data_IF_236792708908
#
_entry.id   IF_236792708908
#
_cell.length_a   1.000
_cell.length_b   1.000
_cell.length_c   1.000
_cell.angle_alpha   90.00
_cell.angle_beta   90.00
_cell.angle_gamma   90.00
#
_symmetry.space_group_name_H-M   'P 1'
#
loop_
_entity.id
_entity.type
_entity.pdbx_description
1 polymer ?
#
# COMPACT_ATOMS: atom_id res chain seq x y z
N UNK A 1 3.08 8.85 -19.96
CA UNK A 1 3.46 10.74 -19.35
C UNK A 1 3.36 9.59 -17.90
N UNK A 2 4.93 9.89 -17.50
CA UNK A 2 4.85 9.41 -15.94
C UNK A 2 3.98 10.35 -14.97
N UNK A 3 3.85 10.10 -13.51
CA UNK A 3 2.68 11.33 -12.87
C UNK A 3 4.04 11.92 -12.10
N UNK A 4 4.45 13.30 -11.95
CA UNK A 4 4.81 14.11 -11.10
C UNK A 4 4.62 13.79 -9.39
N UNK A 5 3.16 12.83 -9.50
CA UNK A 5 2.90 12.74 -8.37
C UNK A 5 4.56 11.28 -7.48
N UNK A 6 4.38 10.65 -7.86
CA UNK A 6 5.24 9.64 -8.13
C UNK A 6 6.94 10.16 -8.08
N UNK A 7 7.14 11.08 -8.28
CA UNK A 7 8.49 11.61 -8.38
C UNK A 7 9.39 11.59 -6.88
N UNK A 8 10.30 10.86 -6.75
CA UNK A 8 10.94 10.13 -4.98
C UNK A 8 11.00 12.24 -4.50
N UNK A 9 10.59 12.64 -3.17
CA UNK A 9 11.29 13.74 -2.39
C UNK A 9 12.88 13.82 -3.01
N UNK A 10 13.83 13.43 -2.57
CA UNK A 10 15.36 13.38 -2.82
C UNK A 10 15.25 13.78 -4.85
N UNK A 11 14.71 13.49 -5.89
CA UNK A 11 15.06 13.59 -6.95
C UNK A 11 14.22 15.08 -7.15
N UNK A 12 12.69 14.87 -6.27
CA UNK A 12 12.41 16.74 -6.34
C UNK A 12 13.39 17.93 -6.03
N UNK A 13 14.41 17.16 -4.89
CA UNK A 13 15.15 18.34 -4.29
C UNK A 13 16.26 18.76 -5.10
N UNK A 14 16.76 17.36 -6.17
CA UNK A 14 17.51 17.91 -7.07
C UNK A 14 17.52 18.61 -7.97
N UNK A 15 16.49 18.22 -8.65
CA UNK A 15 15.45 19.63 -9.47
C UNK A 15 15.53 20.79 -9.25
N UNK A 16 14.61 20.91 -8.00
CA UNK A 16 14.67 22.55 -7.31
C UNK A 16 16.08 22.96 -7.27
N UNK A 17 16.82 22.35 -6.52
CA UNK A 17 18.91 22.45 -6.32
C UNK A 17 19.27 23.16 -7.78
N UNK A 18 18.97 22.30 -8.70
CA UNK A 18 19.49 22.79 -10.04
C UNK A 18 19.02 24.11 -10.36
N UNK A 19 17.49 24.55 -10.31
CA UNK A 19 17.05 25.82 -10.84
C UNK A 19 17.70 26.73 -9.56
N UNK A 20 17.80 26.07 -8.71
CA UNK A 20 18.05 27.63 -7.88
C UNK A 20 19.93 27.48 -7.82
N UNK A 21 21.10 26.84 -8.20
CA UNK A 21 21.94 27.23 -8.38
C UNK A 21 22.91 28.45 -9.60
N UNK A 22 23.74 28.92 -9.07
CA UNK A 22 23.99 30.58 -9.77
C UNK A 22 25.02 29.47 -10.99
N UNK A 23 25.89 28.58 -10.92
CA UNK A 23 26.18 28.07 -11.94
C UNK A 23 26.01 27.12 -12.89
N UNK A 24 24.81 27.07 -12.50
CA UNK A 24 23.38 25.80 -13.52
C UNK A 24 22.20 26.86 -13.96
N UNK A 25 21.04 26.51 -13.76
CA UNK A 25 20.13 26.42 -14.13
C UNK A 25 19.47 28.33 -13.96
N UNK A 26 19.92 28.68 -12.51
CA UNK A 26 19.52 30.09 -11.98
C UNK A 26 19.39 30.80 -13.16
N UNK A 27 20.85 31.11 -13.45
CA UNK A 27 20.55 32.43 -14.73
C UNK A 27 19.59 32.29 -15.79
N UNK A 28 19.50 31.04 -16.37
CA UNK A 28 17.76 30.87 -17.16
C UNK A 28 16.57 31.36 -16.59
N UNK A 29 16.31 31.27 -15.66
CA UNK A 29 15.22 31.64 -14.98
C UNK A 29 15.61 33.58 -14.42
N UNK A 30 16.43 33.92 -14.04
CA UNK A 30 17.13 35.06 -13.88
C UNK A 30 16.69 35.92 -15.22
N UNK A 31 16.67 35.49 -16.53
CA UNK A 31 16.60 36.04 -17.94
C UNK A 31 14.96 36.24 -18.17
N UNK A 32 14.53 35.47 -17.10
CA UNK A 32 12.54 35.39 -17.55
C UNK A 32 12.28 36.74 -16.61
N UNK A 33 11.20 37.86 -17.37
CA UNK A 33 10.28 38.83 -17.17
C UNK A 33 9.59 38.27 -15.40
N UNK A 34 9.23 37.23 -15.50
CA UNK A 34 8.92 36.66 -14.13
C UNK A 34 9.79 35.76 -13.35
N UNK A 35 11.05 36.09 -13.75
CA UNK A 35 12.22 34.82 -13.03
C UNK A 35 11.80 35.13 -11.55
N UNK A 36 12.13 36.49 -11.09
CA UNK A 36 12.48 36.74 -9.72
C UNK A 36 10.70 36.11 -8.66
N UNK A 37 10.27 36.20 -9.33
CA UNK A 37 9.12 35.92 -8.72
C UNK A 37 8.76 34.08 -8.55
N UNK A 38 9.19 33.40 -10.23
CA UNK A 38 9.36 31.59 -10.23
C UNK A 38 10.53 31.45 -9.29
N UNK A 39 11.58 32.16 -8.87
CA UNK A 39 12.53 31.84 -8.34
C UNK A 39 11.82 31.76 -6.63
N UNK A 40 11.61 32.76 -6.01
CA UNK A 40 10.92 32.52 -4.92
C UNK A 40 10.25 31.72 -4.78
N UNK A 41 9.32 31.44 -5.39
CA UNK A 41 8.22 29.79 -4.86
C UNK A 41 9.19 29.08 -5.00
N UNK A 42 10.02 28.80 -6.11
CA UNK A 42 11.25 27.51 -6.18
C UNK A 42 11.58 27.20 -4.62
N UNK A 43 12.08 28.39 -4.66
CA UNK A 43 13.15 28.36 -3.25
C UNK A 43 12.24 27.88 -2.16
N UNK A 44 11.26 28.47 -1.90
CA UNK A 44 10.32 28.13 -0.98
C UNK A 44 9.59 26.50 -0.70
N UNK A 45 9.43 26.24 -2.12
CA UNK A 45 8.88 24.48 -2.68
C UNK A 45 10.32 23.87 -2.23
N UNK A 46 11.37 24.12 -1.93
CA UNK A 46 12.80 23.57 -1.88
C UNK A 46 13.10 23.32 -0.49
N UNK A 47 12.69 24.64 0.49
CA UNK A 47 13.08 24.45 1.27
C UNK A 47 12.30 23.58 2.79
N UNK A 48 10.77 23.97 1.59
CA UNK A 48 9.57 22.86 1.87
C UNK A 48 9.88 21.38 2.15
N UNK A 49 10.15 20.95 1.26
CA UNK A 49 10.90 19.72 1.31
C UNK A 49 12.23 19.68 1.75
N UNK A 50 13.23 19.94 1.71
CA UNK A 50 14.37 19.84 2.93
C UNK A 50 14.14 19.71 4.25
N UNK A 51 13.01 20.58 4.33
CA UNK A 51 12.84 20.72 6.14
C UNK A 51 11.66 18.99 6.62
N UNK A 52 10.66 18.71 5.58
CA UNK A 52 10.53 17.97 6.30
C UNK A 52 10.98 16.51 5.70
N UNK A 53 11.99 16.22 4.36
CA UNK A 53 13.03 15.11 4.64
C UNK A 53 13.46 14.99 6.12
N UNK A 54 14.24 16.23 6.86
CA UNK A 54 15.34 16.02 7.74
C UNK A 54 14.88 14.95 8.58
N UNK A 55 13.32 15.15 9.22
CA UNK A 55 12.88 14.20 9.93
C UNK A 55 12.22 12.51 9.71
N UNK A 56 13.47 11.94 10.26
CA UNK A 56 13.31 10.60 10.49
C UNK A 56 12.37 10.27 11.02
N UNK A 57 10.91 10.25 10.12
CA UNK A 57 9.66 9.88 10.69
C UNK A 57 9.37 8.64 11.37
N UNK A 58 9.16 8.33 13.02
CA UNK A 58 9.17 7.38 13.38
C UNK A 58 7.71 6.55 13.28
N UNK A 59 6.65 7.42 12.63
CA UNK A 59 5.50 7.03 12.05
C UNK A 59 5.20 6.25 10.83
N UNK A 60 6.47 6.90 10.35
CA UNK A 60 5.95 5.67 8.94
C UNK A 60 7.18 4.59 9.11
N UNK A 61 8.01 4.59 9.96
CA UNK A 61 9.02 3.74 10.26
C UNK A 61 8.02 2.31 11.05
N UNK A 62 6.57 2.77 11.78
CA UNK A 62 6.12 1.94 12.47
C UNK A 62 5.18 1.21 11.59
N UNK A 63 4.60 2.38 10.50
CA UNK A 63 3.59 1.88 9.84
C UNK A 63 3.86 0.86 8.90
N UNK A 64 5.21 1.30 8.07
CA UNK A 64 6.30 -0.09 7.16
C UNK A 64 6.15 -1.42 8.00
N UNK A 65 6.58 -1.46 9.50
CA UNK A 65 7.06 -2.38 10.21
C UNK A 65 5.72 -3.10 10.66
N UNK A 66 4.07 -2.15 10.32
CA UNK A 66 2.48 -3.35 10.67
C UNK A 66 2.31 -3.45 9.29
N UNK A 67 3.01 -2.97 8.81
CA UNK A 67 2.48 -3.58 7.09
C UNK A 67 2.98 -4.74 6.89
N UNK A 68 4.63 -4.98 6.91
CA UNK A 68 5.21 -6.35 6.55
C UNK A 68 4.41 -7.06 7.72
N UNK A 69 4.06 -7.27 9.19
CA UNK A 69 3.46 -7.97 9.75
C UNK A 69 2.36 -8.73 9.14
N UNK A 70 1.76 -7.46 9.04
CA UNK A 70 0.51 -8.23 8.37
C UNK A 70 0.61 -8.90 6.77
N UNK A 71 1.53 -8.45 6.32
CA UNK A 71 1.29 -9.67 5.20
C UNK A 71 2.03 -11.33 5.57
N UNK A 72 2.74 -11.53 6.49
CA UNK A 72 3.00 -12.21 7.11
C UNK A 72 1.88 -13.52 7.61
N UNK A 73 0.94 -12.28 8.61
CA UNK A 73 -0.34 -13.38 8.98
C UNK A 73 -1.21 -13.39 7.80
N UNK A 74 -1.34 -12.54 7.29
CA UNK A 74 -2.35 -12.86 5.67
C UNK A 74 -1.80 -13.55 5.19
N UNK A 75 -0.98 -14.38 4.35
CA UNK A 75 -0.34 -14.93 4.07
C UNK A 75 -0.32 -16.50 4.84
N UNK A 76 -0.47 -16.52 6.38
CA UNK A 76 -0.92 -17.45 7.12
C UNK A 76 -2.35 -17.58 7.67
N UNK A 77 -3.00 -17.04 8.03
CA UNK A 77 -5.09 -16.92 7.58
C UNK A 77 -5.28 -17.46 6.21
N UNK A 78 -4.81 -16.92 4.68
CA UNK A 78 -4.78 -17.74 3.69
C UNK A 78 -4.63 -19.39 4.04
N UNK A 79 -3.36 -19.38 4.21
CA UNK A 79 -3.23 -20.86 4.20
C UNK A 79 -3.67 -21.44 5.31
N UNK A 80 -4.32 -21.03 6.28
CA UNK A 80 -5.34 -21.48 7.12
C UNK A 80 -6.88 -22.16 6.92
N UNK A 81 -7.08 -20.66 5.88
CA UNK A 81 -8.66 -20.89 5.04
C UNK A 81 -8.47 -22.43 4.17
N UNK A 82 -7.16 -22.08 3.14
CA UNK A 82 -7.03 -23.05 2.21
C UNK A 82 -7.28 -24.51 3.33
N UNK A 83 -6.54 -24.89 4.09
CA UNK A 83 -6.25 -26.05 4.71
C UNK A 83 -7.86 -26.57 5.14
N UNK A 84 -8.14 -25.56 5.88
CA UNK A 84 -9.95 -26.14 6.61
C UNK A 84 -10.64 -26.20 5.13
N UNK A 85 -10.73 -25.72 4.48
CA UNK A 85 -11.83 -26.08 3.11
C UNK A 85 -11.14 -27.49 2.30
N UNK A 86 -9.67 -27.37 2.28
CA UNK A 86 -9.53 -28.65 1.25
C UNK A 86 -9.23 -30.56 2.59
N UNK A 87 -8.94 -29.70 3.57
CA UNK A 87 -9.13 -31.20 4.64
C UNK A 87 -10.99 -31.73 5.07
N UNK A 88 -11.64 -30.69 4.73
CA UNK A 88 -13.32 -30.97 5.08
C UNK A 88 -13.40 -31.46 3.56
N UNK A 89 -13.71 -31.08 2.68
CA UNK A 89 -13.40 -32.01 1.63
C UNK A 89 -12.54 -33.31 1.12
N UNK A 90 -11.67 -33.07 1.82
CA UNK A 90 -10.64 -34.61 1.83
C UNK A 90 -11.50 -35.62 2.47
N UNK A 91 -11.75 -34.76 3.86
CA UNK A 91 -12.65 -36.00 4.44
C UNK A 91 -13.73 -36.36 3.91
N UNK A 92 -14.48 -35.87 3.52
CA UNK A 92 -15.18 -36.05 2.28
C UNK A 92 -15.55 -36.77 1.37
N UNK A 93 -14.17 -36.96 0.95
CA UNK A 93 -14.31 -38.11 -0.19
C UNK A 93 -14.08 -39.17 0.18
N UNK A 94 -13.14 -39.06 1.33
CA UNK A 94 -12.36 -40.50 1.67
C UNK A 94 -13.73 -41.44 2.74
N UNK A 95 -14.99 -40.79 2.89
CA UNK A 95 -15.75 -41.13 3.45
C UNK A 95 -16.93 -42.09 2.80
N UNK A 96 -16.57 -43.10 3.33
CA UNK A 96 -18.35 -44.16 3.06
C UNK A 96 -19.72 -43.89 3.33
N UNK A 97 -19.59 -43.02 4.89
CA UNK A 97 -20.50 -43.14 5.23
C UNK A 97 -21.43 -41.61 4.53
N UNK A 98 -22.40 -41.67 3.80
CA UNK A 98 -23.20 -40.62 3.65
C UNK A 98 -23.80 -39.43 4.84
N UNK A 99 -23.98 -39.59 6.08
CA UNK A 99 -24.22 -38.89 7.03
C UNK A 99 -22.97 -37.87 7.61
N UNK A 100 -21.83 -38.78 7.27
CA UNK A 100 -20.45 -38.02 7.86
C UNK A 100 -20.14 -37.01 6.51
N UNK A 101 -20.22 -37.69 5.52
CA UNK A 101 -20.26 -36.59 4.47
C UNK A 101 -20.82 -35.59 4.28
N UNK A 102 -22.37 -35.68 4.79
CA UNK A 102 -23.28 -34.56 4.55
C UNK A 102 -22.60 -33.60 5.86
N UNK A 103 -22.37 -34.17 7.16
CA UNK A 103 -21.79 -33.29 8.23
C UNK A 103 -20.54 -32.55 8.14
N UNK A 104 -19.62 -33.14 7.59
CA UNK A 104 -18.23 -32.50 6.48
C UNK A 104 -18.50 -31.39 6.06
N UNK A 105 -19.52 -31.84 4.50
CA UNK A 105 -19.77 -30.58 3.97
C UNK A 105 -20.37 -29.70 4.24
N UNK A 106 -21.52 -29.74 5.40
CA UNK A 106 -22.44 -28.40 6.38
C UNK A 106 -21.05 -27.92 6.98
N UNK A 107 -20.33 -28.61 7.87
CA UNK A 107 -19.47 -27.59 8.78
C UNK A 107 -18.62 -26.68 7.68
N UNK A 108 -17.95 -27.10 6.64
CA UNK A 108 -17.38 -26.30 5.63
C UNK A 108 -18.12 -25.55 5.21
N UNK A 109 -19.65 -25.62 5.03
CA UNK A 109 -20.00 -24.18 4.49
C UNK A 109 -20.91 -22.92 5.62
N UNK A 110 -20.50 -24.05 7.27
CA UNK A 110 -20.74 -23.10 7.79
C UNK A 110 -19.51 -22.35 8.19
N UNK A 111 -18.36 -22.98 8.04
CA UNK A 111 -17.61 -21.76 8.48
C UNK A 111 -16.87 -21.18 7.78
N UNK A 112 -17.01 -21.45 6.36
CA UNK A 112 -16.86 -20.74 4.49
C UNK A 112 -17.85 -20.88 3.36
N UNK A 113 -18.88 -19.90 4.36
CA UNK A 113 -20.43 -19.59 3.22
C UNK A 113 -19.78 -18.92 1.84
N UNK A 114 -18.43 -18.17 1.67
CA UNK A 114 -18.17 -18.12 0.39
C UNK A 114 -17.23 -18.64 -0.07
N UNK A 115 -16.76 -19.88 0.58
CA UNK A 115 -15.82 -20.71 0.59
C UNK A 115 -14.41 -20.42 0.29
N UNK A 116 -13.47 -20.63 -0.74
CA UNK A 116 -12.33 -19.79 -0.70
C UNK A 116 -12.42 -18.47 -1.24
N UNK A 117 -13.18 -17.85 -1.93
CA UNK A 117 -12.86 -15.68 -2.02
C UNK A 117 -12.92 -15.42 -0.69
N UNK A 118 -13.40 -16.32 0.62
CA UNK A 118 -12.59 -15.06 1.70
C UNK A 118 -11.34 -14.74 2.00
N UNK A 119 -10.43 -15.46 0.83
CA UNK A 119 -9.00 -15.00 1.13
C UNK A 119 -9.04 -13.57 0.24
N UNK A 120 -9.93 -12.84 -0.22
CA UNK A 120 -9.99 -11.33 -0.64
C UNK A 120 -10.53 -10.71 0.00
N UNK A 121 -11.17 -10.56 1.01
CA UNK A 121 -11.54 -9.86 2.17
C UNK A 121 -10.60 -8.77 2.87
N UNK A 122 -11.04 -7.81 2.53
CA UNK A 122 -9.90 -6.63 3.71
C UNK A 122 -9.54 -7.06 4.83
N UNK A 123 -8.68 -6.66 5.64
CA UNK A 123 -7.83 -7.08 6.55
C UNK A 123 -9.33 -6.69 7.98
N UNK A 124 -10.10 -5.82 7.39
CA UNK A 124 -10.92 -5.84 8.89
C UNK A 124 -12.34 -6.28 7.84
N UNK A 125 -12.60 -6.71 7.37
CA UNK A 125 -13.36 -7.95 6.60
C UNK A 125 -13.33 -9.58 7.11
N UNK A 126 -12.29 -9.30 6.93
CA UNK A 126 -11.25 -10.76 7.65
C UNK A 126 -11.63 -11.19 9.13
N UNK A 127 -11.68 -9.77 9.75
CA UNK A 127 -11.90 -9.53 11.58
C UNK A 127 -12.79 -9.94 11.50
N UNK A 128 -13.76 -9.60 11.41
CA UNK A 128 -15.49 -9.35 10.91
C UNK A 128 -15.91 -10.79 11.09
N UNK A 129 -15.14 -11.08 9.48
CA UNK A 129 -15.65 -12.52 9.32
C UNK A 129 -15.22 -13.59 10.49
N UNK A 130 -13.89 -13.46 10.54
CA UNK A 130 -13.70 -14.25 11.83
C UNK A 130 -14.37 -14.10 13.04
N UNK A 131 -15.47 -13.36 13.86
CA UNK A 131 -16.33 -13.17 14.85
C UNK A 131 -17.73 -13.63 14.14
N UNK A 132 -17.98 -13.15 13.40
CA UNK A 132 -18.93 -13.82 12.72
C UNK A 132 -19.06 -15.74 12.29
N UNK A 133 -18.02 -15.99 12.28
CA UNK A 133 -17.55 -17.17 12.10
C UNK A 133 -17.74 -18.17 13.63
N UNK A 134 -17.02 -17.47 14.13
CA UNK A 134 -16.70 -17.82 15.20
C UNK A 134 -18.02 -18.02 16.06
N UNK A 135 -19.05 -17.09 15.97
CA UNK A 135 -20.34 -17.28 16.81
C UNK A 135 -21.20 -18.37 15.99
N UNK A 136 -21.16 -18.40 14.51
CA UNK A 136 -22.07 -19.36 14.22
C UNK A 136 -21.70 -20.36 14.25
N UNK A 137 -20.40 -20.99 14.37
CA UNK A 137 -20.13 -22.91 14.34
C UNK A 137 -20.71 -23.28 16.04
N UNK A 138 -21.65 -24.19 15.49
CA UNK A 138 -22.60 -25.22 16.58
C UNK A 138 -21.10 -25.72 17.37
N UNK A 139 -22.01 -26.37 18.36
CA UNK A 139 -21.25 -27.17 19.49
C UNK A 139 -20.88 -28.28 18.37
N UNK A 140 -21.90 -29.08 17.54
CA UNK A 140 -21.97 -30.40 16.72
C UNK A 140 -20.51 -30.40 15.78
N UNK A 141 -20.55 -29.24 14.72
CA UNK A 141 -19.23 -28.98 14.10
C UNK A 141 -17.95 -28.71 15.28
N UNK A 142 -17.72 -27.80 15.96
CA UNK A 142 -16.96 -28.14 16.77
C UNK A 142 -16.06 -29.08 17.18
N UNK A 143 -17.52 -30.11 17.56
CA UNK A 143 -17.18 -31.58 18.01
C UNK A 143 -16.66 -32.37 17.09
N UNK A 144 -16.98 -32.30 15.87
CA UNK A 144 -17.06 -32.97 14.46
C UNK A 144 -15.42 -32.70 14.14
N UNK A 145 -14.94 -31.57 14.46
CA UNK A 145 -13.65 -30.70 13.67
C UNK A 145 -12.82 -31.34 15.12
N UNK A 146 -12.59 -31.38 16.11
CA UNK A 146 -12.15 -32.20 17.38
C UNK A 146 -11.85 -32.96 16.90
N UNK A 147 -12.71 -34.18 16.43
CA UNK A 147 -12.38 -35.19 16.23
C UNK A 147 -11.32 -35.76 14.85
N UNK A 148 -11.29 -35.04 14.28
CA UNK A 148 -10.64 -35.17 12.93
C UNK A 148 -9.35 -34.65 13.24
N UNK A 149 -8.36 -35.46 12.67
CA UNK A 149 -7.16 -35.48 13.65
C UNK A 149 -6.03 -35.37 12.47
N UNK A 150 -4.82 -34.54 12.52
CA UNK A 150 -4.00 -34.15 11.34
C UNK A 150 -2.65 -34.49 12.30
N UNK A 151 -1.25 -34.42 11.74
CA UNK A 151 -0.46 -34.78 12.17
C UNK A 151 0.03 -33.48 13.84
N UNK A 152 -0.73 -32.81 13.61
CA UNK A 152 -0.05 -31.80 14.18
C UNK A 152 -1.74 -31.21 14.73
N UNK A 153 -2.33 -31.85 15.43
CA UNK A 153 -3.60 -31.57 16.14
C UNK A 153 -4.50 -31.96 15.66
N UNK A 154 -5.36 -31.36 15.76
CA UNK A 154 -7.27 -31.57 14.91
C UNK A 154 -7.52 -30.52 13.57
N UNK A 155 -8.59 -30.45 12.98
CA UNK A 155 -8.95 -29.40 11.85
C UNK A 155 -9.39 -28.12 12.94
N UNK A 156 -9.74 -28.52 13.75
CA UNK A 156 -10.18 -27.09 15.23
C UNK A 156 -9.18 -26.33 15.37
N UNK A 157 -8.03 -27.21 15.41
CA UNK A 157 -6.49 -26.34 16.12
C UNK A 157 -5.87 -25.36 14.66
N UNK A 158 -6.69 -25.79 13.35
CA UNK A 158 -6.14 -24.99 12.53
C UNK A 158 -7.11 -23.88 12.12
N UNK A 159 -8.80 -24.16 12.57
CA UNK A 159 -9.68 -22.98 13.06
C UNK A 159 -9.58 -21.97 14.14
N UNK A 160 -8.43 -22.89 14.89
CA UNK A 160 -8.24 -21.96 16.37
C UNK A 160 -7.11 -20.86 15.47
N UNK A 161 -6.28 -21.21 14.94
CA UNK A 161 -5.18 -20.42 14.18
C UNK A 161 -5.47 -19.46 12.79
N UNK A 162 -6.51 -19.53 12.61
CA UNK A 162 -7.48 -18.82 11.59
C UNK A 162 -7.55 -18.06 12.07
N UNK A 163 -8.59 -18.45 13.17
CA UNK A 163 -9.28 -17.02 13.95
C UNK A 163 -8.70 -16.50 14.55
N UNK A 164 -7.25 -16.71 15.70
CA UNK A 164 -6.16 -15.96 15.59
C UNK A 164 -5.67 -14.47 14.96
N UNK A 165 -5.22 -15.06 13.79
CA UNK A 165 -5.10 -14.46 12.53
C UNK A 165 -5.63 -13.48 12.08
N UNK A 166 -6.85 -13.80 12.04
CA UNK A 166 -7.59 -12.37 11.41
C UNK A 166 -8.32 -12.00 12.20
N UNK A 167 -8.01 -11.96 13.88
CA UNK A 167 -8.49 -10.82 14.95
C UNK A 167 -6.93 -10.10 14.68
N UNK A 168 -5.84 -11.05 14.79
CA UNK A 168 -4.09 -10.33 14.76
C UNK A 168 -4.52 -8.99 13.24
N UNK A 169 -5.03 -9.65 12.27
CA UNK A 169 -4.91 -8.55 11.43
C UNK A 169 -5.92 -7.37 11.28
N UNK A 170 -7.42 -7.50 12.31
CA UNK A 170 -7.77 -6.30 12.47
C UNK A 170 -7.20 -5.17 13.28
N UNK A 171 -6.73 -6.38 14.17
CA UNK A 171 -5.75 -5.23 15.82
C UNK A 171 -4.88 -4.61 14.90
N UNK A 172 -3.87 -4.90 13.81
CA UNK A 172 -3.00 -3.97 13.04
C UNK A 172 -3.27 -3.32 12.52
N UNK A 173 -4.59 -3.61 11.64
CA UNK A 173 -5.11 -2.28 10.84
C UNK A 173 -5.36 -0.96 11.35
N UNK A 174 -6.42 -1.54 12.83
CA UNK A 174 -6.47 -0.31 13.44
C UNK A 174 -5.67 0.66 14.23
N UNK A 175 -4.08 0.00 14.41
CA UNK A 175 -3.17 0.51 14.80
C UNK A 175 -2.40 1.10 14.01
N UNK A 176 -2.29 0.56 12.72
CA UNK A 176 -1.92 1.61 11.43
C UNK A 176 -3.25 2.56 11.38
N UNK A 177 -4.84 2.76 11.25
CA UNK A 177 -5.52 4.09 11.33
C UNK A 177 -5.11 4.67 12.08
N UNK A 178 -5.17 4.26 13.64
CA UNK A 178 -4.50 5.71 14.51
C UNK A 178 -3.31 5.94 14.64
N UNK A 179 -2.56 5.48 13.84
CA UNK A 179 -0.85 6.05 13.79
C UNK A 179 -1.14 6.88 12.20
N UNK A 180 -1.50 6.44 11.48
CA UNK A 180 -1.87 7.25 9.83
C UNK A 180 -2.76 8.61 10.65
N UNK A 181 -3.89 8.57 11.17
CA UNK A 181 -4.79 9.59 11.85
C UNK A 181 -3.72 10.70 12.52
N UNK A 182 -2.60 9.92 13.76
CA UNK A 182 -1.97 10.85 14.57
C UNK A 182 -1.15 11.25 13.77
N UNK A 183 -0.62 11.07 12.61
CA UNK A 183 0.59 11.46 11.49
C UNK A 183 0.14 12.48 10.88
N UNK A 184 -1.67 12.62 10.61
CA UNK A 184 -2.14 13.25 9.78
C UNK A 184 -2.45 14.46 10.52
N UNK A 185 -1.72 14.83 11.53
CA UNK A 185 -2.14 15.92 12.64
C UNK A 185 -0.45 16.48 13.31
N UNK A 186 0.33 15.76 12.34
CA UNK A 186 1.97 16.14 12.51
C UNK A 186 2.73 16.31 11.16
N UNK A 187 3.69 15.59 11.49
CA UNK A 187 5.03 15.96 10.14
C UNK A 187 4.68 15.51 8.90
N UNK A 188 3.91 14.81 8.51
CA UNK A 188 3.29 13.66 7.57
C UNK A 188 2.38 14.51 6.59
N UNK A 189 1.93 15.24 7.51
CA UNK A 189 1.06 16.51 6.51
C UNK A 189 1.54 17.74 6.06
N UNK A 190 2.58 17.77 6.71
CA UNK A 190 3.16 19.07 6.22
C UNK A 190 4.57 18.16 4.83
N UNK A 191 4.65 16.86 4.87
CA UNK A 191 5.47 16.28 3.75
C UNK A 191 4.64 16.05 2.70
N UNK A 192 3.38 15.97 2.57
CA UNK A 192 2.12 15.75 0.95
C UNK A 192 2.91 17.26 1.33
N UNK A 193 1.74 18.24 2.21
CA UNK A 193 1.73 19.55 1.32
C UNK A 193 3.31 20.45 0.74
N UNK A 194 4.24 19.96 1.05
CA UNK A 194 5.37 20.00 0.69
C UNK A 194 5.52 19.72 -0.78
N UNK A 195 5.13 18.07 -0.41
CA UNK A 195 5.34 17.82 -2.09
C UNK A 195 4.40 18.29 -2.92
N UNK A 196 3.03 18.55 -2.47
CA UNK A 196 1.74 18.81 -3.29
C UNK A 196 2.14 20.27 -3.77
N UNK A 197 3.22 21.58 -2.88
CA UNK A 197 3.38 22.53 -3.02
C UNK A 197 4.61 22.82 -4.32
N UNK A 198 5.70 21.81 -4.40
CA UNK A 198 6.09 21.62 -5.65
C UNK A 198 5.73 21.07 -6.75
N UNK A 199 4.60 20.53 -6.53
CA UNK A 199 4.02 19.58 -8.13
C UNK A 199 3.53 21.31 -8.48
N UNK A 200 2.77 22.16 -7.71
CA UNK A 200 2.19 23.23 -8.20
C UNK A 200 3.13 24.34 -8.51
N UNK A 201 4.24 24.04 -8.03
CA UNK A 201 5.47 25.42 -8.62
C UNK A 201 6.01 24.90 -9.70
N UNK A 202 6.38 23.49 -10.10
CA UNK A 202 6.34 23.15 -11.39
C UNK A 202 5.87 23.26 -12.28
N UNK A 203 4.55 23.06 -12.18
CA UNK A 203 3.21 23.28 -13.06
C UNK A 203 3.50 24.98 -13.47
N UNK A 204 3.11 25.56 -12.20
CA UNK A 204 3.59 27.29 -12.17
C UNK A 204 4.57 27.55 -13.50
N UNK A 205 5.37 26.77 -13.61
CA UNK A 205 6.88 26.73 -14.01
C UNK A 205 6.46 26.47 -15.88
N UNK A 206 6.22 25.61 -16.17
CA UNK A 206 5.70 25.58 -17.27
C UNK A 206 5.24 26.24 -17.99
N UNK A 207 3.89 26.81 -17.24
CA UNK A 207 2.59 27.76 -17.78
C UNK A 207 2.91 28.97 -17.53
N UNK A 208 3.99 29.15 -17.16
CA UNK A 208 4.93 30.80 -17.03
C UNK A 208 5.88 30.46 -18.60
N UNK A 209 6.50 29.66 -18.29
CA UNK A 209 7.01 29.62 -19.53
C UNK A 209 6.83 29.43 -21.31
N UNK A 210 5.66 29.05 -21.33
CA UNK A 210 4.52 29.43 -22.36
C UNK A 210 4.22 30.43 -22.65
N UNK A 211 3.16 31.30 -21.28
CA UNK A 211 2.51 32.32 -21.38
C UNK A 211 4.02 33.64 -21.82
N UNK A 212 5.45 33.19 -21.46
CA UNK A 212 6.33 34.38 -21.83
C UNK A 212 6.66 34.26 -23.23
N UNK A 213 6.21 33.20 -24.01
CA UNK A 213 7.10 32.95 -25.26
C UNK A 213 7.93 32.48 -24.94
N UNK A 214 8.76 31.75 -24.60
CA UNK A 214 10.15 31.30 -24.40
C UNK A 214 10.48 30.45 -25.80
N UNK A 215 11.64 30.53 -26.11
CA UNK A 215 11.90 29.55 -27.10
C UNK A 215 12.15 28.21 -26.69
N UNK A 216 11.44 26.98 -27.58
CA UNK A 216 11.34 25.88 -27.34
C UNK A 216 12.65 25.24 -26.88
N UNK A 217 14.23 25.81 -27.29
CA UNK A 217 15.22 25.34 -26.72
C UNK A 217 15.32 25.53 -25.65
N UNK A 218 15.21 26.87 -25.24
CA UNK A 218 15.62 27.06 -23.76
C UNK A 218 14.78 26.54 -22.83
N UNK A 219 12.89 26.54 -22.79
CA UNK A 219 12.36 25.80 -22.18
C UNK A 219 12.37 24.64 -22.06
N UNK A 220 12.62 23.89 -23.03
CA UNK A 220 13.38 22.62 -23.25
C UNK A 220 14.28 22.37 -21.97
N UNK A 221 15.35 23.24 -22.31
CA UNK A 221 16.59 23.07 -21.13
C UNK A 221 16.74 23.05 -20.16
N UNK A 222 15.39 23.86 -19.58
CA UNK A 222 15.41 24.32 -18.17
C UNK A 222 13.84 23.22 -17.75
N UNK A 223 13.25 22.38 -18.80
CA UNK A 223 12.23 21.54 -18.19
C UNK A 223 12.97 19.72 -18.40
N UNK A 224 13.99 19.58 -18.46
CA UNK A 224 15.12 18.97 -18.92
C UNK A 224 14.90 17.74 -17.75
N UNK A 225 14.99 18.18 -16.86
CA UNK A 225 15.18 17.29 -15.72
C UNK A 225 14.12 17.24 -14.88
N UNK A 226 12.92 17.72 -15.09
CA UNK A 226 11.30 17.54 -14.87
C UNK A 226 10.95 16.41 -15.60
N UNK A 227 11.23 16.70 -17.14
CA UNK A 227 10.97 15.73 -18.01
C UNK A 227 11.82 14.14 -17.70
N UNK A 228 12.95 14.10 -17.16
CA UNK A 228 13.78 12.73 -16.72
C UNK A 228 13.21 12.18 -15.57
N UNK A 229 12.76 12.98 -15.07
CA UNK A 229 11.85 12.35 -13.76
C UNK A 229 10.59 11.82 -13.61
N UNK A 230 9.78 12.13 -15.07
CA UNK A 230 8.30 11.56 -15.29
C UNK A 230 8.50 10.64 -16.05
N UNK A 231 9.99 10.33 -17.23
CA UNK A 231 9.97 8.95 -17.84
C UNK A 231 10.65 8.02 -16.74
N UNK A 232 11.43 8.23 -15.48
CA UNK A 232 12.04 7.62 -14.47
C UNK A 232 10.68 7.11 -13.64
N UNK A 233 9.72 7.91 -13.80
CA UNK A 233 8.31 6.91 -12.86
C UNK A 233 7.57 6.12 -13.79
N UNK A 234 7.31 6.00 -15.17
CA UNK A 234 6.52 5.75 -15.90
C UNK A 234 7.74 4.51 -16.36
N UNK A 235 8.69 4.46 -16.79
CA UNK A 235 8.93 3.36 -16.28
C UNK A 235 9.47 2.37 -15.25
N UNK A 236 8.95 2.81 -14.13
CA UNK A 236 8.92 2.00 -13.21
C UNK A 236 7.74 1.47 -12.79
N UNK A 237 6.44 2.17 -12.84
CA UNK A 237 5.55 1.71 -13.17
C UNK A 237 5.58 0.59 -14.44
N UNK A 238 6.01 0.89 -15.36
CA UNK A 238 6.02 -0.90 -16.35
C UNK A 238 6.54 -1.80 -16.32
N UNK A 239 7.86 -1.64 -15.11
CA UNK A 239 8.37 -2.95 -14.35
C UNK A 239 7.43 -3.49 -13.75
N UNK A 240 6.71 -2.78 -12.97
CA UNK A 240 6.07 -3.77 -11.63
C UNK A 240 4.53 -4.16 -12.35
N UNK A 241 3.94 -3.70 -13.51
CA UNK A 241 2.80 -4.03 -13.85
C UNK A 241 3.94 -5.30 -14.73
N UNK A 242 5.25 -5.42 -15.54
CA UNK A 242 5.42 -6.70 -16.07
C UNK A 242 5.75 -7.73 -15.10
N UNK A 243 5.99 -7.09 -13.45
CA UNK A 243 6.60 -8.28 -12.68
C UNK A 243 5.35 -9.33 -12.34
N UNK A 244 4.32 -8.62 -12.14
CA UNK A 244 3.23 -8.54 -11.58
C UNK A 244 2.26 -9.45 -13.02
N UNK A 245 2.21 -9.58 -13.91
CA UNK A 245 1.86 -10.21 -14.96
C UNK A 245 2.55 -11.80 -15.26
N UNK A 246 4.00 -11.95 -14.41
CA UNK A 246 4.78 -12.68 -15.12
C UNK A 246 4.57 -14.04 -13.63
N UNK A 247 3.54 -13.71 -13.08
CA UNK A 247 3.22 -14.54 -11.98
C UNK A 247 2.02 -15.73 -12.03
N UNK A 248 1.19 -15.14 -13.43
CA UNK A 248 0.10 -15.72 -13.77
C UNK A 248 -0.22 -17.28 -14.05
#
# INVERSE_FOLDING_TARGET
MGSLKEVSAARMVSITEAWLDPARDRPKFEALSSGKGLLDLIQSAHDGILTTHKKDDPAAREIATISEKQGRIDRRHDRKIRAVFHLLNGFAEASDDPNEVAALLAARDELLPKGLSATKDSYLEEAGNVEIAAKRVSPATKGLLKKLTIPRGSVWTVVEAWFAAGRELGTLEHQKDRLEASAATGSAGEALKARNTWIRVVRHVESTLELEGVREDVASAILHQVRLAEQETERRAENEDDDSGAEG
#
